data_IF_281847106893
#
_entry.id   IF_281847106893
#
_cell.length_a   1.000
_cell.length_b   1.000
_cell.length_c   1.000
_cell.angle_alpha   90.00
_cell.angle_beta   90.00
_cell.angle_gamma   90.00
#
_symmetry.space_group_name_H-M   'P 1'
#
loop_
_entity.id
_entity.type
_entity.pdbx_description
1 polymer ?
#
# COMPACT_ATOMS: atom_id res chain seq x y z
N UNK A 1 -10.31 -3.11 14.48
CA UNK A 1 -10.12 -4.70 14.50
C UNK A 1 -9.66 -5.14 15.50
N UNK A 2 -9.83 -5.77 16.17
CA UNK A 2 -8.83 -6.63 17.35
C UNK A 2 -8.57 -7.83 16.51
N UNK A 3 -7.45 -7.81 15.80
CA UNK A 3 -6.54 -8.78 15.53
C UNK A 3 -6.41 -9.93 16.28
N UNK A 4 -6.81 -11.57 15.92
CA UNK A 4 -6.67 -12.09 17.01
C UNK A 4 -5.13 -12.34 17.25
N UNK A 5 -5.05 -13.35 18.39
CA UNK A 5 -3.33 -13.91 18.67
C UNK A 5 -3.14 -14.76 17.78
N UNK A 6 -3.38 -15.36 16.95
CA UNK A 6 -3.52 -16.55 16.12
C UNK A 6 -2.76 -16.23 14.86
N UNK A 7 -2.94 -14.90 14.51
CA UNK A 7 -2.63 -14.48 12.97
C UNK A 7 -1.70 -13.39 12.94
N UNK A 8 -0.52 -13.41 13.87
CA UNK A 8 0.66 -12.77 14.38
C UNK A 8 1.98 -13.37 14.18
N UNK A 9 2.65 -13.15 13.35
CA UNK A 9 3.89 -13.57 13.03
C UNK A 9 5.42 -12.73 13.74
N UNK A 10 6.00 -13.24 13.95
CA UNK A 10 7.25 -13.09 15.16
C UNK A 10 8.58 -12.67 14.24
N UNK A 11 8.59 -11.44 13.44
CA UNK A 11 9.63 -11.03 12.85
C UNK A 11 10.88 -10.40 13.56
N UNK A 12 11.96 -11.29 13.60
CA UNK A 12 13.56 -10.71 14.58
C UNK A 12 13.81 -9.96 13.61
N UNK A 13 14.00 -8.39 13.71
CA UNK A 13 14.20 -6.81 13.28
C UNK A 13 15.47 -6.69 13.71
N UNK A 14 16.55 -6.73 12.63
CA UNK A 14 18.08 -5.96 13.40
C UNK A 14 17.94 -4.79 13.19
N UNK A 15 17.99 -4.20 14.33
CA UNK A 15 18.17 -2.40 14.22
C UNK A 15 19.49 -2.01 14.24
N UNK A 16 19.84 -0.97 13.23
CA UNK A 16 21.46 -0.31 13.22
C UNK A 16 22.50 -0.29 13.89
N UNK A 17 21.73 -0.17 15.56
CA UNK A 17 22.33 0.10 16.50
C UNK A 17 22.87 -2.02 17.36
N UNK A 18 22.53 -2.83 16.43
CA UNK A 18 22.77 -4.35 17.00
C UNK A 18 21.49 -4.64 17.73
N UNK A 19 20.61 -3.93 18.35
CA UNK A 19 19.63 -4.86 18.95
C UNK A 19 18.77 -5.48 17.95
N UNK A 20 18.54 -7.00 18.58
CA UNK A 20 17.32 -7.65 17.70
C UNK A 20 15.68 -7.33 18.58
N UNK A 21 15.24 -6.76 17.85
CA UNK A 21 13.61 -6.38 18.07
C UNK A 21 12.46 -7.27 17.65
N UNK A 22 11.97 -7.76 18.62
CA UNK A 22 10.83 -8.83 18.22
C UNK A 22 9.24 -7.67 17.82
N UNK A 23 9.28 -8.15 16.71
CA UNK A 23 7.81 -7.26 16.02
C UNK A 23 6.55 -7.98 15.46
N UNK A 24 5.79 -8.22 16.29
CA UNK A 24 4.44 -8.49 16.32
C UNK A 24 4.05 -8.14 15.13
N UNK A 25 4.72 -8.42 13.76
CA UNK A 25 3.78 -7.81 12.25
C UNK A 25 2.03 -8.90 12.19
N UNK A 26 1.30 -7.89 12.06
CA UNK A 26 -0.25 -8.87 11.58
C UNK A 26 0.27 -9.56 10.42
N UNK A 27 0.06 -10.67 10.41
CA UNK A 27 0.26 -11.47 9.23
C UNK A 27 -0.87 -10.89 7.88
N UNK A 28 -0.60 -10.30 6.90
CA UNK A 28 -1.05 -10.00 6.00
C UNK A 28 -1.11 -11.48 5.57
N UNK A 29 -2.70 -11.65 5.63
CA UNK A 29 -3.43 -12.18 4.94
C UNK A 29 -3.85 -11.78 4.08
N UNK A 30 -2.82 -12.87 2.52
CA UNK A 30 -3.02 -12.19 1.70
C UNK A 30 -4.11 -12.46 0.96
N UNK A 31 -4.96 -11.35 0.73
CA UNK A 31 -6.36 -11.91 0.24
C UNK A 31 -6.13 -12.49 -0.74
N UNK A 32 -6.30 -13.70 -0.80
CA UNK A 32 -6.57 -14.75 -1.68
C UNK A 32 -6.73 -13.65 -2.80
N UNK A 33 -6.21 -13.54 -3.74
CA UNK A 33 -6.86 -13.00 -5.02
C UNK A 33 -8.38 -13.27 -4.90
N UNK A 34 -9.46 -13.20 -4.60
CA UNK A 34 -10.76 -13.83 -4.68
C UNK A 34 -11.03 -13.50 -6.15
N UNK A 35 -10.48 -14.99 -6.61
CA UNK A 35 -10.36 -14.81 -7.79
C UNK A 35 -11.94 -14.76 -8.69
N UNK A 36 -11.95 -13.99 -9.18
CA UNK A 36 -12.92 -13.62 -10.78
C UNK A 36 -13.55 -15.13 -11.06
N UNK A 37 -13.55 -16.05 -10.08
CA UNK A 37 -14.75 -17.22 -10.18
C UNK A 37 -15.73 -16.33 -10.14
N UNK A 38 -16.19 -15.54 -10.51
CA UNK A 38 -17.98 -15.56 -10.62
C UNK A 38 -18.86 -16.29 -10.36
N UNK A 39 -19.41 -16.62 -9.24
CA UNK A 39 -19.63 -17.61 -8.99
C UNK A 39 -21.36 -17.36 -9.28
N UNK A 40 -21.71 -17.97 -10.41
CA UNK A 40 -22.87 -18.06 -11.40
C UNK A 40 -24.17 -18.70 -10.09
N UNK A 41 -23.97 -18.28 -9.61
CA UNK A 41 -25.48 -18.52 -8.29
C UNK A 41 -27.19 -18.65 -9.26
N UNK A 42 -27.19 -19.39 -10.14
CA UNK A 42 -28.63 -19.94 -10.73
C UNK A 42 -29.89 -19.45 -9.97
N UNK A 43 -30.40 -18.40 -9.72
CA UNK A 43 -31.54 -17.90 -9.30
C UNK A 43 -32.72 -18.78 -9.37
N UNK A 44 -33.20 -19.59 -9.12
CA UNK A 44 -34.71 -20.68 -9.30
C UNK A 44 -35.73 -19.98 -9.08
N UNK A 45 -35.86 -18.70 -8.43
CA UNK A 45 -37.36 -18.25 -8.43
C UNK A 45 -37.50 -17.21 -9.30
N UNK A 46 -36.95 -16.48 -10.48
CA UNK A 46 -37.09 -15.57 -11.55
C UNK A 46 -38.45 -15.80 -12.13
N UNK A 47 -39.18 -14.73 -12.00
CA UNK A 47 -40.60 -14.56 -12.98
C UNK A 47 -40.37 -14.77 -14.26
N UNK A 48 -41.70 -14.80 -14.96
CA UNK A 48 -41.35 -14.50 -16.47
C UNK A 48 -41.67 -12.82 -16.67
N UNK A 49 -40.52 -12.67 -17.51
CA UNK A 49 -40.53 -10.91 -17.82
C UNK A 49 -42.05 -10.27 -18.06
N UNK A 50 -43.29 -10.65 -18.15
CA UNK A 50 -43.69 -10.00 -18.40
C UNK A 50 -45.04 -10.12 -17.45
N UNK A 51 -44.40 -11.24 -16.55
CA UNK A 51 -45.55 -10.93 -14.82
C UNK A 51 -45.54 -9.68 -14.52
N UNK A 52 -46.96 -8.89 -14.32
CA UNK A 52 -46.86 -8.31 -13.32
C UNK A 52 -46.60 -8.08 -11.76
N UNK A 53 -45.97 -7.23 -11.52
CA UNK A 53 -45.51 -6.95 -10.35
C UNK A 53 -46.39 -7.64 -9.08
N UNK A 54 -45.61 -8.45 -8.61
CA UNK A 54 -46.13 -9.41 -7.42
C UNK A 54 -45.88 -8.51 -6.48
N UNK A 55 -46.82 -9.16 -4.95
CA UNK A 55 -46.55 -8.10 -4.12
C UNK A 55 -45.53 -8.35 -3.01
N UNK A 56 -44.21 -9.51 -3.35
CA UNK A 56 -42.81 -9.31 -2.94
C UNK A 56 -41.49 -8.73 -3.71
N UNK A 57 -42.10 -8.20 -4.82
CA UNK A 57 -41.46 -7.08 -5.74
C UNK A 57 -40.73 -6.36 -5.25
N UNK A 58 -40.98 -5.53 -4.24
CA UNK A 58 -40.41 -4.45 -3.40
C UNK A 58 -39.26 -4.94 -3.06
N UNK A 59 -39.74 -5.82 -1.60
CA UNK A 59 -38.73 -6.10 -0.62
C UNK A 59 -37.67 -6.77 -1.53
N UNK A 60 -37.65 -7.78 -2.36
CA UNK A 60 -36.77 -8.01 -3.52
C UNK A 60 -35.76 -7.05 -4.10
N UNK A 61 -36.30 -5.96 -4.84
CA UNK A 61 -35.85 -5.00 -5.03
C UNK A 61 -34.64 -3.74 -4.24
N UNK A 62 -35.56 -3.86 -2.85
CA UNK A 62 -34.70 -3.28 -1.86
C UNK A 62 -33.78 -4.26 -1.15
N UNK A 63 -33.69 -5.35 -0.82
CA UNK A 63 -32.53 -5.84 -1.06
C UNK A 63 -31.63 -6.20 -2.19
N UNK A 64 -32.10 -6.34 -3.08
CA UNK A 64 -30.83 -6.37 -4.20
C UNK A 64 -30.33 -4.69 -4.14
N UNK A 65 -30.63 -3.97 -4.59
CA UNK A 65 -30.19 -2.31 -4.14
C UNK A 65 -29.49 -2.10 -3.17
N UNK A 66 -29.83 -2.84 -1.71
CA UNK A 66 -28.95 -2.33 -1.03
C UNK A 66 -27.58 -3.21 -1.14
N UNK A 67 -27.43 -4.56 -1.52
CA UNK A 67 -26.41 -4.97 -1.73
C UNK A 67 -25.27 -4.61 -2.97
N UNK A 68 -26.21 -3.39 -4.15
CA UNK A 68 -25.86 -3.16 -5.07
C UNK A 68 -25.19 -1.64 -4.22
N UNK A 69 -25.63 -1.07 -3.53
CA UNK A 69 -24.94 0.16 -3.15
C UNK A 69 -23.94 0.14 -2.10
N UNK A 70 -23.89 -1.52 -1.17
CA UNK A 70 -22.74 -1.70 -0.47
C UNK A 70 -21.52 -1.94 -0.81
N UNK A 71 -21.92 -3.35 -2.41
CA UNK A 71 -21.04 -3.31 -3.23
C UNK A 71 -20.08 -2.46 -3.98
N UNK A 72 -20.88 -0.85 -4.29
CA UNK A 72 -20.00 0.23 -4.99
C UNK A 72 -19.57 0.88 -3.60
N UNK A 73 -20.43 1.20 -2.49
CA UNK A 73 -19.12 1.87 -1.08
C UNK A 73 -18.25 0.96 -1.06
N UNK A 74 -17.95 -0.20 -1.22
CA UNK A 74 -16.97 -0.65 -0.91
C UNK A 74 -15.90 -0.72 -2.11
N UNK A 75 -16.21 -0.93 -3.15
CA UNK A 75 -15.36 -0.23 -4.43
C UNK A 75 -15.01 1.25 -4.03
N UNK A 76 -15.59 2.27 -3.79
CA UNK A 76 -15.09 3.20 -3.85
C UNK A 76 -14.04 3.45 -2.46
N UNK A 77 -14.84 3.19 -1.64
CA UNK A 77 -13.81 2.88 -0.14
C UNK A 77 -12.52 2.23 -0.88
N UNK A 78 -11.72 1.42 -1.20
CA UNK A 78 -10.78 0.60 -1.82
C UNK A 78 -10.21 1.14 -2.57
N UNK A 79 -10.49 1.83 -3.65
CA UNK A 79 -10.03 2.76 -4.44
C UNK A 79 -9.89 4.05 -4.17
N UNK A 80 -10.29 5.01 -2.64
CA UNK A 80 -9.76 6.19 -2.02
C UNK A 80 -8.34 5.35 -0.96
N UNK A 81 -8.43 4.13 -0.54
CA UNK A 81 -6.90 3.76 0.32
C UNK A 81 -6.18 3.35 -0.76
N UNK A 82 -6.26 3.29 -1.99
CA UNK A 82 -5.01 2.98 -2.87
C UNK A 82 -4.63 3.87 -2.83
N UNK A 83 -5.46 5.08 -3.83
CA UNK A 83 -4.58 6.45 -4.32
C UNK A 83 -4.10 7.10 -2.96
N UNK A 84 -4.66 7.46 -1.49
CA UNK A 84 -3.38 7.76 -0.60
C UNK A 84 -2.67 7.36 -0.04
N UNK A 85 -2.44 6.02 -0.77
CA UNK A 85 -1.38 5.11 -0.38
C UNK A 85 -0.45 5.56 -1.62
N UNK A 86 -0.83 5.14 -3.00
CA UNK A 86 -0.12 5.46 -3.83
C UNK A 86 0.33 7.13 -3.67
N UNK A 87 -0.44 8.12 -3.46
CA UNK A 87 0.04 9.66 -3.51
C UNK A 87 1.37 9.59 -2.63
N UNK A 88 0.65 8.80 -1.38
CA UNK A 88 2.00 8.96 -0.46
C UNK A 88 3.48 8.68 -0.55
N UNK A 89 3.27 7.40 -1.02
CA UNK A 89 4.05 7.02 -1.73
C UNK A 89 5.34 7.87 -2.42
N UNK A 90 4.32 8.31 -3.59
CA UNK A 90 4.98 9.19 -4.70
C UNK A 90 5.21 10.49 -3.70
N UNK A 91 4.89 10.69 -2.72
CA UNK A 91 5.26 12.07 -1.95
C UNK A 91 7.00 12.00 -1.62
N UNK A 92 6.95 11.04 -0.81
CA UNK A 92 8.07 10.17 0.08
C UNK A 92 9.21 10.04 -0.88
N UNK A 93 8.81 9.65 -1.94
CA UNK A 93 10.12 8.83 -2.55
C UNK A 93 10.91 10.38 -3.31
N UNK A 94 9.77 11.56 -3.87
CA UNK A 94 10.20 12.50 -4.56
C UNK A 94 11.06 13.61 -3.25
N UNK A 95 10.63 13.00 -1.72
CA UNK A 95 11.40 14.29 -0.80
C UNK A 95 12.87 13.24 -0.47
N UNK A 96 12.65 11.52 -0.47
CA UNK A 96 13.93 10.94 -0.21
C UNK A 96 14.77 11.55 -1.54
N UNK A 97 14.83 11.29 -2.99
CA UNK A 97 15.22 11.69 -3.95
C UNK A 97 15.61 12.90 -3.73
N UNK A 98 15.16 14.14 -3.67
CA UNK A 98 15.38 15.63 -3.49
C UNK A 98 16.60 15.80 -2.15
N UNK A 99 16.20 15.19 -0.89
CA UNK A 99 17.55 14.65 -0.17
C UNK A 99 18.54 13.75 -0.29
N UNK A 100 18.59 12.89 -1.26
CA UNK A 100 19.98 12.03 -1.82
C UNK A 100 20.67 12.92 -2.84
N UNK A 101 19.86 13.75 -3.88
CA UNK A 101 20.26 14.37 -4.89
C UNK A 101 20.96 15.66 -4.26
N UNK A 102 20.69 16.13 -3.03
CA UNK A 102 21.55 17.58 -2.15
C UNK A 102 22.38 17.22 -1.61
N UNK A 103 22.71 15.48 -0.66
CA UNK A 103 23.32 15.26 -0.02
C UNK A 103 24.45 14.53 -1.20
N UNK A 104 24.12 14.28 -2.03
CA UNK A 104 24.95 13.74 -3.31
C UNK A 104 25.95 15.12 -3.63
N UNK A 105 25.36 16.00 -4.01
CA UNK A 105 25.50 17.40 -4.68
C UNK A 105 27.18 17.76 -3.54
N UNK A 106 26.20 17.66 -1.98
CA UNK A 106 27.28 18.45 -1.18
C UNK A 106 28.66 17.30 -0.98
N UNK A 107 28.10 16.20 -0.90
CA UNK A 107 29.22 14.79 -1.16
C UNK A 107 30.47 14.89 -1.88
N UNK A 108 29.73 15.60 -2.92
CA UNK A 108 31.07 15.57 -4.39
C UNK A 108 32.05 17.37 -4.40
N UNK A 109 31.23 18.82 -3.56
CA UNK A 109 31.55 19.42 -3.26
C UNK A 109 33.16 19.60 -2.14
N UNK A 110 32.97 18.33 -1.23
CA UNK A 110 33.26 18.36 -0.09
C UNK A 110 34.25 16.78 -0.70
N UNK A 111 34.31 16.51 -1.36
CA UNK A 111 35.29 15.57 -2.38
C UNK A 111 36.33 15.97 -3.14
N UNK A 112 35.81 16.68 -4.18
CA UNK A 112 36.32 18.05 -4.90
C UNK A 112 36.91 19.00 -3.84
N UNK A 113 37.16 19.21 -2.87
CA UNK A 113 37.64 20.33 -1.76
C UNK A 113 39.12 19.63 -1.02
N UNK A 114 38.43 18.37 -0.95
CA UNK A 114 39.54 17.10 -0.29
C UNK A 114 40.47 16.66 -0.96
N UNK A 115 40.34 16.30 -2.18
CA UNK A 115 41.17 16.22 -3.80
C UNK A 115 42.38 17.58 -3.83
N UNK A 116 41.78 18.61 -4.02
CA UNK A 116 42.71 20.26 -4.28
C UNK A 116 43.65 20.18 -2.60
N UNK A 117 42.74 20.00 -1.89
CA UNK A 117 43.88 20.32 -0.37
C UNK A 117 44.87 19.41 -0.65
N UNK A 118 44.71 17.99 -0.96
CA UNK A 118 45.47 16.81 -1.17
C UNK A 118 46.74 17.36 -1.88
N UNK A 119 46.33 17.97 -3.47
CA UNK A 119 47.41 17.91 -4.53
C UNK A 119 48.22 19.80 -3.81
N UNK A 120 47.82 20.20 -3.35
CA UNK A 120 48.59 21.88 -2.84
C UNK A 120 49.29 21.43 -1.11
N UNK A 121 49.19 20.22 -0.55
CA UNK A 121 50.15 19.42 0.48
C UNK A 121 51.25 18.95 -0.51
N UNK A 122 50.96 17.63 -1.14
CA UNK A 122 51.90 17.35 -2.25
C UNK A 122 52.83 18.28 -2.93
N UNK A 123 52.57 19.40 -3.41
CA UNK A 123 53.44 20.19 -4.24
C UNK A 123 54.20 20.97 -3.16
N UNK A 124 53.85 21.11 -2.31
CA UNK A 124 54.35 21.66 -1.14
C UNK A 124 55.57 20.87 -0.85
N UNK A 125 55.57 19.43 -0.65
CA UNK A 125 56.51 18.78 -0.37
C UNK A 125 58.05 18.27 -1.19
N UNK A 126 57.63 18.98 -2.19
CA UNK A 126 58.56 18.62 -3.59
C UNK A 126 59.46 20.30 -4.10
N UNK A 127 58.85 21.01 -3.70
CA UNK A 127 60.01 22.15 -3.59
C UNK A 127 60.54 22.77 -2.26
#
# INVERSE_FOLDING_TARGET
MVVSPEDRETEVVLLGDGRKVEVQVGKEVDKEEDSDEEVLERIRNVGSCSSAASSNFFHSYRRIKQIEEERLRKMEEDYLEEKERSEFSKQREARIMSYMDSTSRKSEKRKKKKVKRGVKKQGKQTD
#
